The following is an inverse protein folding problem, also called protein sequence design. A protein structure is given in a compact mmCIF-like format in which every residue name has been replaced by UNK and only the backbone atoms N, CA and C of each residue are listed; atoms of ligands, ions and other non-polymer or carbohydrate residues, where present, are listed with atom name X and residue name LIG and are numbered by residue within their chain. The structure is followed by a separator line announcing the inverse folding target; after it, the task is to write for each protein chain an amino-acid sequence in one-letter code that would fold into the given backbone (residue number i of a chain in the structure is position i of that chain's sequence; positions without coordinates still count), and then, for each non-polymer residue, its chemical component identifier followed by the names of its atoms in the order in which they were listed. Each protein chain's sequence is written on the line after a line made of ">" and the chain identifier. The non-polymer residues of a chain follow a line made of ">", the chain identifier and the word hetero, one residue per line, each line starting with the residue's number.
data_IF_982773041461
#
_entry.id   IF_982773041461
#
_cell.length_a   1.000
_cell.length_b   1.000
_cell.length_c   1.000
_cell.angle_alpha   90.00
_cell.angle_beta   90.00
_cell.angle_gamma   90.00
#
_symmetry.space_group_name_H-M   'P 1'
#
loop_
_entity.id
_entity.type
_entity.pdbx_description
1 polymer ?
#
# COMPACT_ATOMS: atom_id res chain seq x y z
N UNK A 1 12.37 9.36 -10.17
CA UNK A 1 12.09 9.54 -9.04
C UNK A 1 10.57 9.43 -9.64
N UNK A 2 9.39 8.34 -9.33
CA UNK A 2 8.20 8.38 -9.45
C UNK A 2 7.48 8.26 -7.60
N UNK A 3 6.49 8.64 -7.78
CA UNK A 3 5.35 9.14 -6.79
C UNK A 3 4.10 7.75 -6.98
N UNK A 4 3.57 7.57 -5.83
CA UNK A 4 2.46 6.43 -5.95
C UNK A 4 1.27 7.54 -4.98
N UNK A 5 0.35 7.59 -4.95
CA UNK A 5 -0.42 9.14 -4.56
C UNK A 5 -1.19 7.91 -2.94
N UNK A 6 -1.80 8.23 -2.48
CA UNK A 6 -2.58 8.00 -1.30
C UNK A 6 -3.42 6.93 -1.90
N UNK A 7 -4.33 7.16 -3.22
CA UNK A 7 -5.34 6.02 -3.72
C UNK A 7 -4.71 4.95 -4.35
N UNK A 8 -3.29 5.06 -4.98
CA UNK A 8 -2.70 4.08 -5.52
C UNK A 8 -1.97 3.26 -4.95
N UNK A 9 -1.62 3.39 -3.62
CA UNK A 9 -1.15 2.81 -2.07
C UNK A 9 -2.29 1.90 -2.00
N UNK A 10 -3.49 2.76 -1.32
CA UNK A 10 -5.32 1.66 -1.11
C UNK A 10 -5.30 1.01 -2.20
N UNK A 11 -5.37 1.11 -3.62
CA UNK A 11 -5.37 -0.01 -4.57
C UNK A 11 -4.30 -0.87 -4.40
N UNK A 12 -3.60 -0.75 -4.04
CA UNK A 12 -2.30 -1.54 -4.14
C UNK A 12 -2.49 -2.98 -3.02
N UNK A 13 -2.64 -2.12 -1.85
CA UNK A 13 -2.94 -2.98 -0.70
C UNK A 13 -4.29 -3.79 -1.01
N UNK A 14 -5.27 -2.92 -1.18
CA UNK A 14 -6.84 -4.00 -1.84
C UNK A 14 -6.29 -5.31 -3.01
N UNK A 15 -5.56 -4.68 -3.62
CA UNK A 15 -4.93 -5.97 -4.58
C UNK A 15 -4.14 -7.19 -4.48
N UNK A 16 -3.16 -6.61 -3.18
CA UNK A 16 -2.23 -7.36 -2.81
C UNK A 16 -3.16 -8.33 -1.76
N UNK A 17 -4.11 -8.07 -0.73
CA UNK A 17 -5.07 -8.31 0.49
C UNK A 17 -6.01 -9.42 -0.78
N UNK A 18 -6.51 -9.10 -1.72
CA UNK A 18 -8.00 -9.61 -2.32
C UNK A 18 -7.12 -10.81 -3.10
N UNK A 19 -5.84 -11.09 -3.46
CA UNK A 19 -4.81 -12.10 -3.93
C UNK A 19 -4.43 -13.06 -2.71
N UNK A 20 -4.23 -12.51 -1.24
CA UNK A 20 -3.83 -13.45 -0.55
C UNK A 20 -4.83 -13.88 0.48
N UNK A 21 -5.46 -13.63 -0.16
CA UNK A 21 -7.60 -14.37 0.94
C UNK A 21 -8.24 -14.49 0.11
N UNK A 22 -8.00 -14.86 -1.58
CA UNK A 22 -8.29 -15.33 -2.52
C UNK A 22 -10.48 -15.03 -1.79
N UNK A 23 -10.16 -13.25 -1.89
CA UNK A 23 -11.48 -12.48 -1.98
C UNK A 23 -11.61 -11.93 -3.00
N UNK A 24 -12.72 -11.20 -3.66
CA UNK A 24 -13.53 -10.11 -4.56
C UNK A 24 -12.39 -8.96 -4.10
N UNK A 25 -12.21 -8.45 -4.87
CA UNK A 25 -11.60 -6.98 -4.65
C UNK A 25 -12.19 -6.05 -4.17
N UNK A 26 -13.98 -6.07 -4.47
CA UNK A 26 -15.06 -5.39 -3.63
C UNK A 26 -15.55 -5.84 -2.51
N UNK A 27 -14.77 -6.74 -1.89
CA UNK A 27 -14.67 -7.26 -0.80
C UNK A 27 -13.58 -6.72 0.43
N UNK A 28 -12.76 -6.50 -0.57
CA UNK A 28 -11.53 -5.56 0.82
C UNK A 28 -11.93 -3.69 0.53
N UNK A 29 -11.59 -3.27 1.94
CA UNK A 29 -11.53 -2.10 1.81
C UNK A 29 -10.36 -1.92 3.15
N UNK A 30 -9.71 -0.67 2.56
CA UNK A 30 -8.94 -0.40 3.19
C UNK A 30 -8.48 1.36 4.01
N UNK A 31 -8.19 1.46 4.69
CA UNK A 31 -8.20 2.19 5.85
C UNK A 31 -6.55 2.74 5.86
N UNK A 32 -6.16 3.62 5.25
CA UNK A 32 -4.81 4.29 6.31
C UNK A 32 -4.22 5.07 7.34
N UNK A 33 -3.42 4.93 8.24
CA UNK A 33 -3.36 5.27 8.98
C UNK A 33 -1.71 6.19 9.21
N UNK A 34 -1.66 7.05 9.75
CA UNK A 34 -0.35 7.42 10.31
C UNK A 34 -0.35 8.25 11.50
N UNK A 35 0.55 7.44 12.84
CA UNK A 35 0.44 8.15 14.35
C UNK A 35 1.91 8.16 14.56
N UNK A 36 2.80 9.59 14.95
CA UNK A 36 3.99 9.51 15.94
C UNK A 36 4.94 8.76 14.78
N UNK A 37 4.67 9.10 13.28
CA UNK A 37 5.60 8.71 12.32
C UNK A 37 5.79 7.29 11.93
N UNK A 38 4.91 6.53 12.48
CA UNK A 38 4.38 5.28 12.05
C UNK A 38 3.35 5.25 11.13
N UNK A 39 3.57 4.15 10.24
CA UNK A 39 2.16 4.09 9.06
C UNK A 39 1.72 2.83 9.70
N UNK A 40 0.32 2.72 8.86
CA UNK A 40 -0.34 1.55 9.33
C UNK A 40 -1.57 1.61 8.25
N UNK A 41 -2.06 0.13 7.96
CA UNK A 41 -3.02 0.37 6.94
C UNK A 41 -4.17 -0.77 8.14
N UNK A 42 -5.43 -0.22 8.21
CA UNK A 42 -6.72 -1.33 8.50
C UNK A 42 -7.32 -2.08 7.27
N UNK A 43 -7.03 -3.53 6.97
CA UNK A 43 -7.75 -4.01 6.22
C UNK A 43 -9.01 -4.69 6.39
N UNK A 44 -10.14 -4.71 5.80
CA UNK A 44 -11.44 -4.92 6.30
C UNK A 44 -12.03 -6.07 5.19
N UNK A 45 -12.07 -7.17 5.58
CA UNK A 45 -12.66 -8.34 4.92
C UNK A 45 -13.96 -9.09 5.33
N UNK A 46 -14.13 -9.90 4.67
CA UNK A 46 -15.50 -10.77 5.17
C UNK A 46 -15.40 -11.34 6.01
N UNK A 47 -15.52 -10.86 7.73
CA UNK A 47 -15.83 -11.60 8.80
C UNK A 47 -14.32 -11.21 9.64
N UNK A 48 -13.73 -10.44 9.33
CA UNK A 48 -12.38 -9.71 10.28
C UNK A 48 -11.53 -8.33 9.55
N UNK A 49 -10.91 -8.04 10.43
CA UNK A 49 -9.92 -7.28 10.09
C UNK A 49 -8.63 -7.73 10.27
N UNK A 50 -7.40 -6.83 9.34
CA UNK A 50 -6.20 -7.13 9.34
C UNK A 50 -5.46 -5.78 9.61
N UNK A 51 -4.37 -5.53 10.75
CA UNK A 51 -3.73 -4.56 10.16
C UNK A 51 -2.02 -4.66 10.12
N UNK A 52 -1.85 -3.89 9.01
CA UNK A 52 -1.06 -4.10 8.36
C UNK A 52 0.45 -2.74 8.93
N UNK A 53 1.34 -3.46 9.00
CA UNK A 53 2.32 -2.13 8.98
C UNK A 53 3.41 -1.44 8.39
N UNK A 54 3.70 -0.68 8.30
CA UNK A 54 4.76 0.15 7.24
C UNK A 54 5.60 -0.99 6.50
N UNK A 55 6.42 -1.64 6.36
CA UNK A 55 6.78 -3.10 5.93
C UNK A 55 5.78 -4.08 5.32
N UNK A 56 5.06 -4.39 5.51
CA UNK A 56 3.63 -4.93 4.89
C UNK A 56 3.23 -4.32 3.87
N UNK A 57 3.03 -2.75 4.07
CA UNK A 57 2.38 -1.47 3.25
C UNK A 57 3.37 -1.85 2.02
N UNK A 58 4.85 -1.58 2.31
CA UNK A 58 5.80 -1.71 1.06
C UNK A 58 6.16 -3.23 0.56
N UNK A 59 5.68 -3.90 1.40
CA UNK A 59 5.66 -5.03 0.43
C UNK A 59 4.33 -5.25 -0.65
N UNK A 60 2.81 -4.56 -0.27
CA UNK A 60 1.95 -4.29 -1.45
C UNK A 60 2.55 -3.44 -2.62
N UNK A 61 3.26 -2.38 -2.06
CA UNK A 61 3.54 -1.29 -3.25
C UNK A 61 4.71 -1.95 -3.93
N UNK A 62 5.37 -3.18 -3.69
CA UNK A 62 6.31 -3.79 -4.70
C UNK A 62 5.79 -4.56 -5.68
N UNK A 63 4.60 -5.24 -5.10
CA UNK A 63 3.67 -5.68 -6.08
C UNK A 63 3.39 -4.65 -7.41
N UNK A 64 2.68 -3.56 -7.28
CA UNK A 64 2.48 -2.12 -7.83
C UNK A 64 3.87 -1.97 -8.82
N UNK A 65 4.40 -1.85 -8.20
CA UNK A 65 6.16 -1.13 -8.51
C UNK A 65 6.52 -2.31 -9.92
N UNK A 66 6.10 -3.38 -9.75
CA UNK A 66 6.45 -4.49 -10.98
C UNK A 66 5.20 -4.29 -11.52
N UNK A 67 3.79 -4.43 -11.90
CA UNK A 67 2.91 -4.92 -12.46
C UNK A 67 2.94 -3.10 -13.12
N UNK A 68 2.35 -2.51 -12.51
CA UNK A 68 1.97 -0.79 -13.05
C UNK A 68 2.77 -0.09 -13.75
N UNK A 69 4.37 -0.30 -12.78
CA UNK A 69 5.04 0.58 -13.15
C UNK A 69 5.93 0.24 -14.28
N UNK A 70 6.27 -1.51 -14.27
CA UNK A 70 7.14 -1.93 -15.12
C UNK A 70 8.48 -1.66 -14.60
N UNK A 71 8.60 -1.60 -13.01
CA UNK A 71 10.06 -1.03 -12.83
C UNK A 71 10.91 -2.49 -12.36
N UNK A 72 11.94 -2.54 -11.76
CA UNK A 72 11.94 -3.29 -10.79
C UNK A 72 11.85 -3.32 -9.22
N UNK A 73 11.31 -3.99 -8.53
CA UNK A 73 10.47 -4.13 -7.44
C UNK A 73 11.71 -3.65 -6.44
N UNK A 74 12.57 -4.67 -6.28
CA UNK A 74 13.74 -5.21 -5.53
C UNK A 74 15.00 -4.60 -6.06
N UNK A 75 15.31 -3.79 -7.03
CA UNK A 75 15.91 -2.40 -7.43
C UNK A 75 15.97 -1.32 -6.32
N UNK A 76 14.03 -1.15 -6.92
CA UNK A 76 14.16 -0.13 -6.17
C UNK A 76 13.64 0.59 -4.84
N UNK A 77 14.22 1.82 -4.25
CA UNK A 77 13.88 2.13 -2.92
C UNK A 77 12.31 2.37 -3.16
N UNK A 78 11.83 2.50 -1.79
CA UNK A 78 10.15 2.37 -1.60
C UNK A 78 10.25 3.15 -0.46
N UNK A 79 9.66 4.09 -0.58
CA UNK A 79 9.36 5.00 1.39
C UNK A 79 8.35 5.80 0.90
N UNK A 80 7.38 5.58 2.68
CA UNK A 80 6.18 6.02 3.08
C UNK A 80 6.42 7.31 3.43
N UNK A 81 5.67 8.41 3.11
CA UNK A 81 5.49 9.31 3.60
C UNK A 81 4.21 10.12 3.90
N UNK A 82 4.45 11.41 4.78
CA UNK A 82 3.06 11.72 4.99
C UNK A 82 3.09 13.34 4.92
N UNK A 83 1.79 13.88 4.91
CA UNK A 83 2.26 15.45 4.40
C UNK A 83 0.67 15.65 4.93
N UNK A 84 -0.10 16.80 5.27
CA UNK A 84 -1.25 17.68 6.00
C UNK A 84 -2.49 17.37 4.64
N UNK A 85 -1.98 18.12 3.17
CA UNK A 85 -2.54 17.97 2.34
C UNK A 85 -3.01 16.47 1.19
N UNK A 86 -1.82 16.03 0.94
CA UNK A 86 -2.13 14.55 0.71
C UNK A 86 -2.03 13.19 0.70
N UNK A 87 -1.98 13.78 2.43
CA UNK A 87 -2.23 12.07 3.42
C UNK A 87 -0.93 11.11 3.16
N UNK A 88 -1.15 10.22 2.81
CA UNK A 88 -0.38 9.01 2.49
C UNK A 88 0.49 9.06 1.58
N UNK A 89 1.66 9.06 1.06
CA UNK A 89 2.13 8.68 -0.49
C UNK A 89 3.60 8.08 -0.60
N UNK A 90 4.16 7.47 -1.57
CA UNK A 90 5.14 6.58 -1.34
C UNK A 90 5.76 7.36 -2.59
N UNK A 91 7.47 7.54 -2.33
CA UNK A 91 8.67 7.72 -3.40
C UNK A 91 8.89 6.90 -3.58
N UNK A 92 9.59 6.37 -5.17
CA UNK A 92 10.28 5.56 -5.74
C UNK A 92 11.29 5.82 -6.72
N UNK A 93 12.78 5.26 -6.13
CA UNK A 93 13.98 6.00 -6.38
C UNK A 93 14.58 4.33 -6.87
N UNK A 94 15.15 4.33 -8.52
CA UNK A 94 16.04 3.54 -8.62
C UNK A 94 17.51 3.38 -8.44
#
# INVERSE_FOLDING_TARGET
>A
MAIICEDDIINAICLSQAYHNNVALEQVEVELGYDEEQYSAEVFLPGKSIMLDAGDMVGALRMWVKEQMQMDPFASRIQLQFNENDGIYATVES
#
